data_IF_815932266266
#
_entry.id   IF_815932266266
#
_cell.length_a   1.000
_cell.length_b   1.000
_cell.length_c   1.000
_cell.angle_alpha   90.00
_cell.angle_beta   90.00
_cell.angle_gamma   90.00
#
_symmetry.space_group_name_H-M   'P 1'
#
loop_
_entity.id
_entity.type
_entity.pdbx_description
1 polymer ?
#
# COMPACT_ATOMS: atom_id res chain seq x y z
N UNK A 1 -1.64 -30.10 -38.72
CA UNK A 1 -2.01 -31.07 -37.99
C UNK A 1 -1.37 -32.07 -37.33
N UNK A 2 -0.08 -32.51 -37.13
CA UNK A 2 1.07 -33.42 -36.90
C UNK A 2 1.61 -32.17 -35.01
N UNK A 3 2.18 -31.17 -35.34
CA UNK A 3 2.35 -29.93 -34.19
C UNK A 3 1.50 -30.01 -32.96
N UNK A 4 0.15 -29.73 -33.45
CA UNK A 4 -0.75 -29.62 -32.81
C UNK A 4 -0.93 -30.96 -31.74
N UNK A 5 -0.52 -32.35 -32.20
CA UNK A 5 -0.71 -33.67 -31.62
C UNK A 5 0.19 -33.57 -30.98
N UNK A 6 2.08 -32.97 -31.21
CA UNK A 6 2.95 -33.15 -30.70
C UNK A 6 3.13 -32.35 -29.26
N UNK A 7 2.02 -31.47 -29.43
CA UNK A 7 1.97 -30.38 -28.21
C UNK A 7 1.30 -30.74 -27.38
N UNK A 8 0.29 -31.32 -27.71
CA UNK A 8 -0.66 -32.14 -26.83
C UNK A 8 -0.03 -33.23 -25.72
N UNK A 9 0.60 -34.17 -26.88
CA UNK A 9 1.41 -35.19 -26.12
C UNK A 9 2.33 -34.68 -24.98
N UNK A 10 2.89 -33.65 -25.12
CA UNK A 10 4.16 -33.11 -24.17
C UNK A 10 3.53 -32.22 -23.28
N UNK A 11 2.52 -31.55 -23.30
CA UNK A 11 2.17 -30.80 -22.73
C UNK A 11 1.21 -31.08 -21.61
N UNK A 12 0.28 -32.33 -22.22
CA UNK A 12 -0.92 -32.77 -21.40
C UNK A 12 -1.01 -33.32 -20.15
N UNK A 13 0.62 -34.42 -20.53
CA UNK A 13 1.08 -34.99 -19.14
C UNK A 13 1.58 -34.36 -18.30
N UNK A 14 2.30 -33.38 -18.81
CA UNK A 14 2.79 -32.26 -17.60
C UNK A 14 2.02 -31.68 -16.96
N UNK A 15 0.73 -31.30 -17.77
CA UNK A 15 -0.46 -30.12 -16.91
C UNK A 15 -0.96 -31.38 -16.27
N UNK A 16 -1.40 -32.57 -16.39
CA UNK A 16 -2.39 -33.93 -15.50
C UNK A 16 -1.12 -33.66 -14.69
N UNK A 17 0.34 -34.50 -14.95
CA UNK A 17 0.47 -34.43 -13.20
C UNK A 17 1.17 -33.22 -12.37
N UNK A 18 1.06 -32.26 -12.73
CA UNK A 18 1.44 -30.69 -11.91
C UNK A 18 -0.27 -30.74 -11.23
N UNK A 19 -1.43 -30.75 -12.37
CA UNK A 19 -2.32 -30.62 -11.73
C UNK A 19 -2.72 -32.03 -10.26
N UNK A 20 -2.70 -32.88 -10.53
CA UNK A 20 -2.42 -33.86 -9.74
C UNK A 20 -1.71 -34.12 -8.37
N UNK A 21 -0.43 -33.26 -8.76
CA UNK A 21 0.51 -32.75 -7.64
C UNK A 21 -0.20 -31.66 -6.85
N UNK A 22 -0.87 -30.83 -7.31
CA UNK A 22 -1.89 -30.01 -6.93
C UNK A 22 -2.92 -29.89 -5.70
N UNK A 23 -3.54 -31.32 -6.39
CA UNK A 23 -4.49 -32.22 -5.84
C UNK A 23 -4.20 -32.33 -4.22
N UNK A 24 -3.58 -32.95 -4.48
CA UNK A 24 -2.72 -33.79 -3.40
C UNK A 24 -1.91 -32.37 -1.98
N UNK A 25 -1.36 -31.25 -2.75
CA UNK A 25 -0.84 -30.00 -1.95
C UNK A 25 -1.99 -29.91 -1.62
N UNK A 26 -2.91 -29.09 -2.15
CA UNK A 26 -4.08 -28.73 -1.76
C UNK A 26 -5.03 -29.16 -0.29
N UNK A 27 -5.26 -30.79 -0.75
CA UNK A 27 -5.94 -31.61 0.30
C UNK A 27 -4.77 -32.02 1.79
N UNK A 28 -3.66 -32.04 1.43
CA UNK A 28 -2.39 -31.56 2.67
C UNK A 28 -2.98 -30.20 3.43
N UNK A 29 -3.25 -29.42 2.54
CA UNK A 29 -3.09 -28.08 3.03
C UNK A 29 -4.46 -28.00 3.70
N UNK A 30 -5.30 -28.19 3.25
CA UNK A 30 -6.57 -28.02 3.71
C UNK A 30 -6.80 -28.97 4.97
N UNK A 31 -6.08 -29.67 5.40
CA UNK A 31 -5.86 -30.96 6.64
C UNK A 31 -5.25 -29.95 7.49
N UNK A 32 -4.00 -29.80 6.82
CA UNK A 32 -3.27 -29.01 8.26
C UNK A 32 -3.96 -27.19 8.40
N UNK A 33 -4.85 -26.94 7.67
CA UNK A 33 -5.54 -25.69 7.68
C UNK A 33 -6.59 -25.78 9.04
N UNK A 34 -7.23 -27.10 8.32
CA UNK A 34 -8.43 -27.18 9.52
C UNK A 34 -8.13 -27.43 11.23
N UNK A 35 -6.94 -28.09 11.40
CA UNK A 35 -6.35 -28.54 12.65
C UNK A 35 -5.86 -27.28 13.36
N UNK A 36 -5.45 -26.09 12.55
CA UNK A 36 -4.82 -24.64 13.30
C UNK A 36 -5.59 -23.20 13.42
N UNK A 37 -6.92 -23.45 12.63
CA UNK A 37 -7.89 -22.35 11.45
C UNK A 37 -8.43 -21.74 12.69
N UNK A 38 -8.55 -22.31 13.81
CA UNK A 38 -9.51 -22.00 15.09
C UNK A 38 -8.68 -20.55 15.73
N UNK A 39 -7.58 -20.74 15.91
CA UNK A 39 -6.64 -19.70 16.95
C UNK A 39 -6.47 -18.60 15.47
N UNK A 40 -6.09 -18.75 14.31
CA UNK A 40 -5.68 -17.83 13.07
C UNK A 40 -6.98 -16.91 12.83
N UNK A 41 -8.32 -17.65 12.58
CA UNK A 41 -9.62 -16.80 12.66
C UNK A 41 -9.73 -16.09 13.71
N UNK A 42 -9.49 -16.87 15.23
CA UNK A 42 -9.85 -15.55 16.30
C UNK A 42 -8.80 -14.87 16.55
N UNK A 43 -7.46 -14.74 15.48
CA UNK A 43 -6.60 -13.04 15.55
C UNK A 43 -7.24 -12.44 14.66
N UNK A 44 -8.12 -13.00 13.53
CA UNK A 44 -8.59 -12.02 12.51
C UNK A 44 -9.61 -11.43 12.82
N UNK A 45 -10.71 -12.02 13.43
CA UNK A 45 -11.89 -11.31 14.35
C UNK A 45 -11.48 -10.48 15.02
N UNK A 46 -10.51 -10.51 16.19
CA UNK A 46 -10.32 -9.68 16.86
C UNK A 46 -9.10 -7.97 16.52
N UNK A 47 -8.55 -8.53 14.84
CA UNK A 47 -8.46 -7.45 14.15
C UNK A 47 -9.58 -6.84 13.37
N UNK A 48 -10.12 -7.23 13.11
CA UNK A 48 -11.42 -6.61 12.47
C UNK A 48 -12.41 -5.82 13.61
N UNK A 49 -12.90 -6.56 14.72
CA UNK A 49 -13.04 -5.50 15.54
C UNK A 49 -12.07 -4.01 16.05
N UNK A 50 -10.91 -4.10 16.31
CA UNK A 50 -9.71 -3.22 16.45
C UNK A 50 -10.29 -1.99 15.05
N UNK A 51 -9.97 -2.84 14.01
CA UNK A 51 -10.34 -1.68 12.43
C UNK A 51 -11.75 -0.73 13.13
N UNK A 52 -12.26 -1.22 13.82
CA UNK A 52 -14.11 0.19 13.63
C UNK A 52 -13.70 1.04 13.89
N UNK A 53 -12.84 0.81 15.52
CA UNK A 53 -12.59 2.12 16.36
C UNK A 53 -10.76 2.60 16.19
N UNK A 54 -10.23 2.18 15.60
CA UNK A 54 -8.98 2.57 15.50
C UNK A 54 -8.07 1.61 14.24
N UNK A 55 -8.60 2.10 13.10
CA UNK A 55 -7.96 1.77 12.03
C UNK A 55 -6.79 1.72 11.79
N UNK A 56 -6.34 0.77 11.15
CA UNK A 56 -4.72 1.19 10.57
C UNK A 56 -3.94 -0.39 10.00
N UNK A 57 -3.01 -0.44 9.22
CA UNK A 57 -2.76 -1.06 8.55
C UNK A 57 -1.57 -2.76 10.23
N UNK A 58 -1.66 -3.86 9.57
CA UNK A 58 -1.62 -4.66 10.31
C UNK A 58 0.04 -5.04 9.50
N UNK A 59 0.99 -5.69 10.48
CA UNK A 59 2.07 -6.01 10.11
C UNK A 59 2.48 -7.33 10.98
N UNK A 60 2.60 -8.15 10.30
CA UNK A 60 2.52 -9.70 10.55
C UNK A 60 4.13 -10.24 9.90
N UNK A 61 4.87 -9.54 10.09
CA UNK A 61 6.53 -9.71 9.64
C UNK A 61 6.10 -9.75 7.99
N UNK A 62 7.71 -10.17 7.62
CA UNK A 62 7.63 -10.25 5.97
C UNK A 62 8.82 -11.03 5.89
N UNK A 63 9.82 -10.98 5.41
CA UNK A 63 11.32 -11.39 5.51
C UNK A 63 11.98 -12.13 7.22
N UNK A 64 12.73 -12.66 7.14
CA UNK A 64 13.03 -12.97 8.61
C UNK A 64 12.26 -14.10 9.16
N UNK A 65 11.35 -13.22 10.36
CA UNK A 65 10.76 -14.19 11.33
C UNK A 65 8.87 -14.49 10.61
N UNK A 66 9.39 -13.25 9.84
CA UNK A 66 7.57 -13.32 9.56
C UNK A 66 7.64 -14.48 8.33
N UNK A 67 8.68 -14.98 7.99
CA UNK A 67 8.50 -16.83 6.63
C UNK A 67 8.47 -17.58 7.53
N UNK A 68 8.44 -17.76 9.14
CA UNK A 68 8.16 -19.06 10.05
C UNK A 68 6.61 -18.24 10.27
N UNK A 69 6.08 -17.31 10.43
CA UNK A 69 4.78 -16.86 11.27
C UNK A 69 4.00 -17.10 10.17
N UNK A 70 2.83 -18.51 10.12
CA UNK A 70 2.12 -19.21 9.07
C UNK A 70 1.20 -20.05 9.82
N UNK A 71 0.00 -19.77 8.90
CA UNK A 71 -1.03 -21.26 8.98
C UNK A 71 -1.01 -21.94 8.07
N UNK A 72 -0.68 -23.34 8.30
CA UNK A 72 -0.41 -24.26 7.29
C UNK A 72 0.88 -23.55 6.72
N UNK A 73 0.46 -23.83 5.25
CA UNK A 73 1.19 -23.34 4.28
C UNK A 73 1.47 -22.38 3.87
N UNK A 74 0.62 -21.45 4.47
CA UNK A 74 0.19 -20.02 3.81
C UNK A 74 0.98 -19.05 4.78
N UNK A 75 1.66 -18.03 4.78
CA UNK A 75 2.09 -17.02 5.62
C UNK A 75 1.07 -15.82 6.17
N UNK A 76 0.95 -15.96 7.34
CA UNK A 76 0.17 -14.99 8.25
C UNK A 76 -0.34 -13.45 7.57
N UNK A 77 0.71 -13.09 6.66
CA UNK A 77 0.58 -11.73 6.02
C UNK A 77 -0.08 -11.94 4.73
N UNK A 78 -0.46 -12.87 4.08
CA UNK A 78 -1.21 -13.51 3.12
C UNK A 78 -2.46 -14.08 3.51
N UNK A 79 -2.29 -14.48 4.81
CA UNK A 79 -3.92 -14.49 5.24
C UNK A 79 -4.68 -13.66 5.81
N UNK A 80 -3.80 -12.66 6.42
CA UNK A 80 -5.01 -11.83 6.79
C UNK A 80 -5.14 -10.67 5.50
N UNK A 81 -4.58 -10.82 4.50
CA UNK A 81 -4.84 -10.15 3.52
C UNK A 81 -6.16 -10.47 2.59
N UNK A 82 -6.11 -11.91 3.02
CA UNK A 82 -7.38 -12.47 2.21
C UNK A 82 -9.07 -12.24 3.07
N UNK A 83 -8.70 -11.34 4.15
CA UNK A 83 -10.09 -11.04 4.90
C UNK A 83 -10.26 -9.44 4.35
N UNK A 84 -9.60 -9.10 3.43
CA UNK A 84 -9.26 -7.61 3.32
C UNK A 84 -9.16 -6.62 4.88
N UNK A 85 -8.10 -7.51 5.74
CA UNK A 85 -7.35 -6.62 6.16
C UNK A 85 -6.46 -5.82 6.04
N UNK A 86 -5.65 -4.38 6.32
CA UNK A 86 -4.73 -3.51 5.50
C UNK A 86 -3.45 -4.42 6.15
N UNK A 87 -2.75 -4.52 4.99
CA UNK A 87 -1.97 -5.13 5.50
C UNK A 87 -0.01 -4.59 4.98
N UNK A 88 0.90 -4.78 5.37
CA UNK A 88 2.45 -4.82 4.36
C UNK A 88 2.03 -6.11 3.21
N UNK A 89 2.74 -5.10 2.09
CA UNK A 89 2.86 -5.74 0.75
C UNK A 89 4.07 -6.93 0.78
N UNK A 90 4.31 -8.21 0.34
CA UNK A 90 5.27 -9.00 -0.33
C UNK A 90 5.78 -9.34 -1.26
N UNK A 91 6.89 -9.33 -1.95
CA UNK A 91 7.04 -9.34 -3.32
C UNK A 91 6.19 -11.32 -3.81
N UNK A 92 5.26 -11.33 -4.50
CA UNK A 92 4.93 -10.41 -5.79
C UNK A 92 3.92 -10.31 -5.84
N UNK A 93 3.06 -9.30 -5.00
CA UNK A 93 2.24 -8.57 -5.53
C UNK A 93 2.42 -7.13 -5.77
N UNK A 94 3.38 -6.62 -6.40
CA UNK A 94 3.86 -5.68 -7.53
C UNK A 94 3.60 -4.58 -7.88
N UNK A 95 1.93 -4.66 -7.25
CA UNK A 95 0.94 -3.55 -8.36
C UNK A 95 0.76 -2.37 -7.89
N UNK A 96 1.26 -2.06 -6.38
CA UNK A 96 1.27 -0.66 -5.88
C UNK A 96 2.83 0.07 -6.00
N UNK A 97 2.99 1.39 -6.47
CA UNK A 97 4.14 2.16 -6.39
C UNK A 97 4.99 1.61 -5.19
N UNK A 98 3.79 1.95 -4.00
CA UNK A 98 4.30 1.69 -2.70
C UNK A 98 5.26 0.63 -2.31
N UNK A 99 4.70 -0.91 -3.48
CA UNK A 99 5.17 -1.96 -2.88
C UNK A 99 6.82 -1.96 -3.14
N UNK A 100 7.62 -1.49 -3.53
CA UNK A 100 9.32 -1.15 -3.76
C UNK A 100 9.45 -0.22 -2.97
N UNK A 101 8.77 0.56 -1.97
CA UNK A 101 9.31 1.56 -1.10
C UNK A 101 9.09 1.36 0.37
N UNK A 102 8.33 0.65 0.06
CA UNK A 102 7.81 -0.36 1.69
C UNK A 102 9.16 -1.72 2.22
N UNK A 103 9.66 -1.91 1.13
CA UNK A 103 10.82 -2.68 1.74
C UNK A 103 12.09 -1.68 2.79
N UNK A 104 11.98 -0.57 2.76
CA UNK A 104 12.96 0.05 3.34
C UNK A 104 12.19 0.63 4.55
N UNK A 105 11.29 -0.37 5.18
CA UNK A 105 10.90 -0.15 6.28
C UNK A 105 11.40 -0.59 7.23
N UNK A 106 12.30 -0.24 8.01
CA UNK A 106 12.75 -0.36 9.06
C UNK A 106 11.82 -0.53 10.69
N UNK A 107 12.02 -2.26 11.05
CA UNK A 107 11.18 -2.15 12.26
C UNK A 107 11.48 -2.11 13.20
N UNK A 108 12.84 -1.53 13.68
CA UNK A 108 13.22 -0.75 15.03
C UNK A 108 13.22 0.42 15.17
N UNK A 109 12.10 1.13 14.02
CA UNK A 109 12.45 2.43 14.24
C UNK A 109 10.56 2.68 14.22
N UNK A 110 9.95 3.02 15.25
CA UNK A 110 8.69 3.71 15.54
C UNK A 110 8.05 4.42 14.47
N UNK A 111 9.27 5.29 14.06
CA UNK A 111 8.61 6.54 12.82
C UNK A 111 8.56 5.94 11.59
N UNK A 112 8.58 4.55 11.30
CA UNK A 112 8.56 3.88 9.89
C UNK A 112 6.67 3.23 10.23
N UNK A 113 6.70 2.96 11.43
CA UNK A 113 5.57 2.45 11.53
C UNK A 113 4.34 3.72 11.42
N UNK A 114 4.78 4.65 12.58
CA UNK A 114 3.48 6.04 11.96
C UNK A 114 3.82 6.19 10.09
N UNK A 115 4.67 6.11 9.58
CA UNK A 115 4.91 6.56 7.98
C UNK A 115 3.99 5.80 7.33
N UNK A 116 3.69 4.74 7.83
CA UNK A 116 2.69 3.75 6.88
C UNK A 116 1.26 3.33 7.98
N UNK A 117 1.13 3.65 8.98
CA UNK A 117 0.15 3.56 9.53
C UNK A 117 -0.03 1.94 10.25
N UNK A 118 1.11 1.62 10.24
CA UNK A 118 1.05 0.27 10.59
C UNK A 118 0.96 0.45 12.59
N UNK A 119 -0.19 0.29 12.82
CA UNK A 119 -0.81 0.10 13.70
C UNK A 119 -1.17 -0.93 14.99
N UNK A 120 -0.81 -2.06 14.30
CA UNK A 120 -1.13 -3.57 14.86
C UNK A 120 0.27 -4.23 14.48
N UNK A 121 0.63 -5.08 15.16
CA UNK A 121 1.60 -6.01 14.86
C UNK A 121 1.14 -7.59 15.02
N UNK A 122 1.27 -8.47 14.39
CA UNK A 122 0.84 -9.79 14.74
C UNK A 122 1.89 -10.89 14.37
N UNK A 123 2.44 -11.43 15.71
CA UNK A 123 3.63 -12.34 15.78
C UNK A 123 2.73 -13.75 16.09
N UNK A 124 4.44 -14.76 15.90
CA UNK A 124 4.13 -16.21 16.71
C UNK A 124 4.03 -16.10 18.05
N UNK A 125 3.49 -16.91 18.97
CA UNK A 125 3.61 -16.95 20.08
C UNK A 125 5.04 -16.78 20.49
N UNK A 126 5.90 -17.76 20.13
CA UNK A 126 7.33 -17.72 20.48
C UNK A 126 8.46 -16.92 19.61
N UNK A 127 7.97 -15.94 18.72
CA UNK A 127 9.00 -14.80 18.46
C UNK A 127 9.76 -14.82 19.48
N UNK A 128 11.52 -14.76 19.40
CA UNK A 128 12.21 -14.13 20.27
C UNK A 128 12.60 -12.96 21.02
N UNK A 129 12.81 -12.70 22.13
CA UNK A 129 12.31 -11.09 23.07
C UNK A 129 12.97 -10.16 22.26
N UNK A 130 14.42 -10.15 21.48
CA UNK A 130 15.11 -9.94 21.26
C UNK A 130 14.80 -9.37 19.88
N UNK A 131 13.57 -9.54 19.52
CA UNK A 131 12.96 -9.25 18.37
C UNK A 131 11.86 -8.42 18.28
N UNK A 132 10.78 -8.42 19.26
CA UNK A 132 9.96 -7.55 20.23
C UNK A 132 10.70 -6.25 20.48
N UNK A 133 9.62 -5.31 20.18
CA UNK A 133 10.11 -3.37 20.09
C UNK A 133 9.64 -2.88 21.37
N UNK A 134 10.58 -2.20 21.69
CA UNK A 134 9.84 -1.35 23.41
C UNK A 134 8.54 -0.69 23.19
N UNK A 135 8.23 -0.57 21.68
CA UNK A 135 7.07 0.44 22.00
C UNK A 135 6.08 -0.18 21.37
N UNK A 136 5.86 -1.44 21.16
CA UNK A 136 4.78 -2.50 20.82
C UNK A 136 4.19 -2.63 21.94
N UNK A 137 3.09 -2.44 22.12
CA UNK A 137 2.10 -2.35 23.65
C UNK A 137 1.42 -3.94 23.43
N UNK A 138 1.67 -4.74 24.57
CA UNK A 138 0.52 -6.18 24.10
C UNK A 138 -1.40 -5.64 24.16
N UNK A 139 -1.54 -6.09 23.22
CA UNK A 139 -2.61 -6.08 23.53
C UNK A 139 -3.60 -7.00 23.58
N UNK A 140 -3.65 -8.59 22.76
CA UNK A 140 -3.59 -9.79 23.15
C UNK A 140 -2.83 -11.03 22.45
N UNK A 141 -3.27 -12.17 23.33
CA UNK A 141 -2.56 -13.41 22.87
C UNK A 141 -3.42 -14.69 22.92
N UNK A 142 -2.35 -15.59 22.17
CA UNK A 142 -2.99 -16.69 22.59
C UNK A 142 -2.13 -17.65 22.21
N UNK A 143 -2.33 -18.85 22.53
CA UNK A 143 -0.88 -20.04 22.30
C UNK A 143 -0.37 -19.75 21.00
N UNK A 144 -1.04 -20.05 20.01
CA UNK A 144 -0.47 -19.23 18.53
C UNK A 144 0.58 -17.79 18.05
N UNK A 145 -0.48 -16.88 18.70
CA UNK A 145 0.07 -15.93 18.53
C UNK A 145 0.22 -14.78 19.05
N UNK A 146 0.67 -13.60 19.43
CA UNK A 146 0.69 -12.61 20.16
C UNK A 146 0.59 -11.27 19.12
N UNK A 147 -0.32 -9.84 19.89
CA UNK A 147 -1.26 -9.09 19.20
C UNK A 147 -0.95 -8.25 19.93
N UNK A 148 0.31 -6.79 19.03
CA UNK A 148 0.50 -5.34 19.57
C UNK A 148 -0.06 -4.46 19.17
N UNK A 149 0.00 -3.44 20.20
CA UNK A 149 -0.57 -2.07 18.90
C UNK A 149 0.63 -1.19 19.02
N UNK A 150 0.80 -0.27 17.77
CA UNK A 150 2.16 0.47 17.64
C UNK A 150 1.02 1.96 17.80
N UNK A 151 1.56 3.00 18.60
CA UNK A 151 1.15 4.62 18.42
C UNK A 151 1.32 5.07 17.05
N UNK A 152 0.73 5.24 16.28
CA UNK A 152 0.30 5.72 14.79
C UNK A 152 -1.08 7.39 15.14
N UNK A 153 -0.66 8.03 13.90
CA UNK A 153 -1.72 8.86 14.14
C UNK A 153 -3.07 8.90 13.23
N UNK A 154 -3.02 7.63 12.25
CA UNK A 154 -4.09 6.89 11.59
C UNK A 154 -3.65 7.26 9.73
N UNK A 155 -4.19 7.55 8.83
CA UNK A 155 -4.04 7.42 7.58
C UNK A 155 -3.51 8.97 7.26
N UNK A 156 -4.23 9.88 7.86
CA UNK A 156 -3.32 11.59 7.44
C UNK A 156 -2.84 11.83 8.16
N UNK A 157 -1.38 12.38 7.84
CA UNK A 157 -0.71 13.23 8.52
C UNK A 157 -0.64 14.91 8.32
N UNK A 158 -0.19 15.63 8.94
CA UNK A 158 0.45 16.96 8.62
C UNK A 158 1.56 17.08 8.16
N UNK A 159 1.73 17.84 6.75
CA UNK A 159 2.99 18.40 6.31
C UNK A 159 3.82 19.47 5.09
N UNK A 160 4.17 19.33 5.12
CA UNK A 160 4.55 20.40 3.99
C UNK A 160 5.02 20.33 2.75
N UNK A 161 4.83 20.69 1.43
CA UNK A 161 5.79 20.36 0.25
C UNK A 161 6.91 21.03 0.34
N UNK A 162 8.49 20.76 0.86
CA UNK A 162 9.48 21.45 0.95
C UNK A 162 10.22 21.38 -0.57
N UNK A 163 9.83 20.58 -1.28
CA UNK A 163 10.73 20.25 -2.75
C UNK A 163 10.05 19.63 -3.63
N UNK A 164 10.50 20.04 -4.96
CA UNK A 164 10.26 18.94 -6.15
C UNK A 164 11.27 18.60 -6.25
N UNK A 165 11.04 17.18 -6.77
CA UNK A 165 12.14 15.94 -7.05
C UNK A 165 11.40 15.40 -8.48
N UNK A 166 11.69 15.37 -9.63
CA UNK A 166 11.82 15.31 -10.85
C UNK A 166 12.53 13.81 -11.16
N UNK A 167 11.67 12.73 -11.26
CA UNK A 167 12.19 11.34 -11.34
C UNK A 167 11.10 10.69 -12.34
N UNK A 168 11.94 9.62 -12.62
CA UNK A 168 11.54 8.29 -13.46
C UNK A 168 10.65 7.28 -12.49
N UNK A 169 10.63 6.45 -13.60
CA UNK A 169 10.24 5.01 -12.77
C UNK A 169 11.39 4.02 -12.27
N UNK A 170 12.61 4.35 -12.82
CA UNK A 170 13.62 3.60 -12.80
C UNK A 170 14.48 4.65 -11.69
N UNK A 171 14.58 5.79 -11.83
CA UNK A 171 15.39 6.78 -11.12
C UNK A 171 15.22 6.78 -9.39
N UNK A 172 13.45 6.74 -9.19
CA UNK A 172 13.15 7.43 -7.85
C UNK A 172 13.58 6.35 -6.65
N UNK A 173 13.97 5.58 -6.80
CA UNK A 173 13.97 4.41 -5.50
C UNK A 173 15.00 4.55 -4.24
N UNK A 174 16.35 5.05 -4.89
CA UNK A 174 17.10 5.37 -4.15
C UNK A 174 16.76 6.62 -3.29
N UNK A 175 16.31 8.18 -4.17
CA UNK A 175 16.01 9.21 -2.89
C UNK A 175 14.79 8.97 -2.11
N UNK A 176 13.85 8.22 -2.71
CA UNK A 176 12.99 7.75 -1.40
C UNK A 176 13.72 6.91 -0.53
N UNK A 177 14.01 6.20 -1.08
CA UNK A 177 14.70 4.67 0.41
C UNK A 177 15.94 6.14 1.05
N UNK A 178 16.55 7.03 0.49
CA UNK A 178 17.32 8.00 1.72
C UNK A 178 16.46 8.78 2.62
N UNK A 179 14.98 9.38 2.10
CA UNK A 179 14.21 10.01 2.75
C UNK A 179 13.42 9.13 3.92
N UNK A 180 13.07 8.03 3.36
CA UNK A 180 12.33 7.24 4.28
C UNK A 180 13.34 7.02 5.72
N UNK A 181 14.74 6.92 5.32
CA UNK A 181 15.71 6.54 6.32
C UNK A 181 16.23 8.03 6.95
N UNK A 182 15.62 8.68 6.81
CA UNK A 182 16.26 10.42 7.53
C UNK A 182 15.02 10.79 8.52
N UNK A 183 15.25 11.64 9.16
CA UNK A 183 14.10 12.63 10.20
C UNK A 183 13.24 13.20 9.14
N UNK A 184 13.65 13.31 8.09
CA UNK A 184 12.56 14.14 6.67
C UNK A 184 11.20 14.15 7.60
N UNK A 185 10.89 12.54 7.02
CA UNK A 185 9.32 12.09 6.89
C UNK A 185 8.73 12.47 8.60
N UNK A 186 9.27 12.23 9.74
CA UNK A 186 9.27 12.45 11.00
C UNK A 186 8.92 14.01 11.36
N UNK A 187 9.64 14.24 10.57
CA UNK A 187 9.47 16.39 10.62
C UNK A 187 8.52 17.03 9.69
N UNK A 188 7.48 15.79 8.99
CA UNK A 188 6.24 16.60 7.71
C UNK A 188 7.08 17.19 6.66
N UNK A 189 8.18 16.69 6.04
CA UNK A 189 8.39 16.92 4.94
C UNK A 189 8.61 16.47 3.48
N UNK A 190 7.19 16.63 3.26
CA UNK A 190 6.80 15.94 1.81
C UNK A 190 7.43 16.12 0.46
N UNK A 191 8.69 16.14 -0.14
CA UNK A 191 8.94 16.90 -0.94
C UNK A 191 7.64 15.71 -2.43
N UNK A 192 7.11 16.77 -3.20
CA UNK A 192 6.95 16.43 -4.32
C UNK A 192 7.25 15.11 -5.10
N UNK A 193 7.02 14.58 -5.57
CA UNK A 193 7.60 13.75 -6.78
C UNK A 193 6.62 14.09 -8.31
N UNK A 194 7.50 14.45 -8.92
CA UNK A 194 6.98 14.54 -10.35
C UNK A 194 7.67 13.52 -11.52
N UNK A 195 6.90 13.29 -12.73
CA UNK A 195 7.56 12.37 -13.57
C UNK A 195 7.39 13.24 -14.79
N UNK A 196 7.09 14.76 -14.99
CA UNK A 196 7.34 15.48 -15.88
C UNK A 196 8.70 15.87 -15.78
N UNK A 197 9.82 14.93 -16.20
CA UNK A 197 11.47 15.53 -16.34
C UNK A 197 11.70 16.51 -17.70
N UNK A 198 10.49 17.00 -18.56
CA UNK A 198 10.92 17.37 -19.00
C UNK A 198 10.47 19.74 -18.87
N UNK A 199 9.94 19.50 -18.42
CA UNK A 199 9.69 20.75 -17.89
C UNK A 199 10.33 20.97 -16.23
N UNK A 200 11.55 20.77 -16.47
CA UNK A 200 12.11 21.15 -15.05
C UNK A 200 13.62 21.91 -15.39
N UNK A 201 13.80 22.94 -15.16
CA UNK A 201 13.72 23.06 -13.13
C UNK A 201 11.75 23.79 -13.08
N UNK A 202 11.43 23.56 -12.37
CA UNK A 202 10.27 24.40 -12.13
C UNK A 202 10.22 25.52 -11.04
N UNK A 203 9.71 26.58 -11.95
CA UNK A 203 10.36 28.04 -10.76
C UNK A 203 8.92 28.81 -10.07
N UNK A 204 8.91 27.49 -8.87
CA UNK A 204 7.68 28.53 -7.67
C UNK A 204 8.32 28.61 -6.34
N UNK A 205 9.86 28.97 -6.52
CA UNK A 205 10.26 29.28 -5.34
C UNK A 205 11.05 28.28 -4.25
N UNK A 206 10.75 26.81 -5.01
CA UNK A 206 11.02 25.60 -4.22
C UNK A 206 12.32 24.66 -4.19
N UNK A 207 13.40 24.27 -3.36
CA UNK A 207 14.21 23.34 -3.76
C UNK A 207 13.89 22.19 -4.71
N UNK A 208 14.73 22.56 -6.08
CA UNK A 208 14.42 21.18 -7.26
C UNK A 208 15.56 20.37 -7.33
N UNK A 209 14.99 19.25 -7.35
CA UNK A 209 16.33 17.95 -7.62
C UNK A 209 16.13 17.42 -9.07
N UNK A 210 16.34 17.00 -10.04
CA UNK A 210 16.15 16.09 -11.37
C UNK A 210 17.19 14.77 -11.15
N UNK A 211 16.45 13.75 -10.33
CA UNK A 211 17.17 12.28 -10.97
C UNK A 211 17.83 12.25 -12.90
N UNK A 212 18.83 12.06 -12.80
CA UNK A 212 18.94 11.62 -13.74
C UNK A 212 19.58 9.99 -13.61
N UNK A 213 19.99 9.26 -13.14
CA UNK A 213 19.78 8.35 -13.02
C UNK A 213 19.57 7.30 -11.60
N UNK A 214 19.80 5.91 -10.86
CA UNK A 214 19.30 5.98 -9.71
C UNK A 214 20.39 6.42 -8.59
N UNK A 215 21.49 6.90 -8.74
CA UNK A 215 22.07 7.90 -7.94
C UNK A 215 22.86 8.95 -8.06
N UNK A 216 22.62 9.80 -9.26
CA UNK A 216 23.29 11.32 -9.49
C UNK A 216 21.26 12.14 -10.03
N UNK A 217 21.91 13.25 -8.89
CA UNK A 217 20.74 14.40 -9.33
C UNK A 217 21.39 15.84 -9.50
N UNK A 218 20.69 16.53 -10.21
CA UNK A 218 21.08 17.84 -11.06
C UNK A 218 20.50 18.68 -10.23
N UNK A 219 20.48 19.99 -9.84
CA UNK A 219 19.96 20.71 -8.93
C UNK A 219 19.78 22.35 -10.27
N UNK A 220 18.92 23.21 -9.92
CA UNK A 220 18.99 24.07 -11.09
C UNK A 220 20.29 25.11 -11.43
N UNK A 221 21.56 24.97 -10.86
CA UNK A 221 22.11 25.73 -11.52
C UNK A 221 23.53 24.31 -12.15
N UNK A 222 22.76 23.41 -12.52
CA UNK A 222 23.13 22.29 -13.76
C UNK A 222 24.53 21.70 -13.04
N UNK A 223 24.60 21.80 -11.52
CA UNK A 223 25.77 21.00 -10.83
C UNK A 223 24.87 19.82 -10.58
N UNK A 224 25.57 18.59 -10.85
CA UNK A 224 25.11 17.49 -10.61
C UNK A 224 26.35 16.80 -9.48
N UNK A 225 25.17 16.16 -8.55
CA UNK A 225 25.73 15.29 -6.89
C UNK A 225 25.35 13.79 -7.23
N UNK A 226 26.00 13.34 -6.51
CA UNK A 226 25.83 11.66 -6.31
C UNK A 226 24.95 11.57 -5.30
N UNK A 227 24.01 11.14 -4.52
CA UNK A 227 23.17 10.85 -3.69
C UNK A 227 23.92 10.55 -2.42
N UNK A 228 24.69 9.56 -1.91
CA UNK A 228 25.49 8.88 -1.22
C UNK A 228 26.41 9.70 -0.84
N UNK A 229 27.25 10.62 -1.53
CA UNK A 229 28.01 11.60 -0.90
C UNK A 229 26.98 12.72 -0.43
N UNK A 230 26.35 13.11 -1.10
CA UNK A 230 25.33 14.46 -0.63
C UNK A 230 23.87 14.13 -1.05
N UNK A 231 22.98 14.34 -0.32
CA UNK A 231 21.79 13.61 0.45
C UNK A 231 20.69 15.32 0.07
N UNK A 232 20.18 15.40 -0.81
CA UNK A 232 19.17 16.34 -0.98
C UNK A 232 18.38 16.70 0.35
N UNK A 233 19.17 18.36 0.10
CA UNK A 233 18.25 19.08 1.35
C UNK A 233 17.36 19.96 1.22
N UNK A 234 15.77 19.19 1.50
CA UNK A 234 14.79 19.39 1.47
C UNK A 234 14.57 20.64 2.13
N UNK A 235 15.05 21.06 3.07
CA UNK A 235 14.27 22.60 3.97
C UNK A 235 16.17 23.23 3.63
N UNK A 236 15.28 24.67 3.78
CA UNK A 236 16.60 26.09 3.79
C UNK A 236 17.15 25.64 5.24
N UNK A 237 18.66 25.58 5.43
CA UNK A 237 19.05 25.95 6.71
C UNK A 237 18.47 27.00 7.62
N UNK A 238 18.01 27.82 7.06
CA UNK A 238 17.17 28.98 7.46
C UNK A 238 15.41 29.24 7.96
N UNK A 239 15.00 28.01 7.59
CA UNK A 239 13.51 27.87 7.68
C UNK A 239 13.49 26.61 9.18
N UNK A 240 12.73 27.19 10.27
CA UNK A 240 12.37 26.29 11.68
C UNK A 240 11.10 25.64 11.35
N UNK A 241 12.00 23.97 11.18
CA UNK A 241 10.69 23.22 10.90
C UNK A 241 10.01 22.98 11.08
N UNK A 242 9.65 23.34 12.84
CA UNK A 242 8.98 23.27 14.02
C UNK A 242 7.75 24.43 13.24
N UNK A 243 8.14 25.56 12.84
CA UNK A 243 6.81 26.35 12.35
C UNK A 243 6.18 25.70 11.33
N UNK A 244 6.88 25.15 10.23
CA UNK A 244 6.05 24.74 9.18
C UNK A 244 5.19 24.01 8.91
N UNK A 245 4.98 23.13 10.52
CA UNK A 245 4.24 22.43 10.31
C UNK A 245 3.06 22.59 11.49
N UNK A 246 2.05 22.89 11.88
CA UNK A 246 0.99 23.41 12.92
C UNK A 246 0.32 22.89 11.90
N UNK A 247 -0.35 22.22 11.47
CA UNK A 247 -1.34 21.64 10.85
C UNK A 247 -2.16 20.42 11.72
N UNK A 248 -3.12 21.21 12.42
CA UNK A 248 -4.29 20.15 13.60
C UNK A 248 -4.82 19.10 12.64
N UNK A 249 -4.60 18.05 12.85
CA UNK A 249 -5.60 16.82 12.34
C UNK A 249 -6.88 16.78 13.71
N UNK A 250 -7.74 17.12 13.81
CA UNK A 250 -8.97 16.83 14.66
C UNK A 250 -9.53 16.12 14.72
N UNK A 251 -10.16 15.41 13.44
CA UNK A 251 -10.87 13.95 13.33
C UNK A 251 -10.29 13.13 12.00
N UNK A 252 -10.70 12.03 12.19
CA UNK A 252 -10.14 11.10 10.63
C UNK A 252 -10.98 10.44 10.88
N UNK A 253 -11.63 9.65 9.49
CA UNK A 253 -12.87 8.44 9.90
C UNK A 253 -11.70 7.79 7.96
N UNK A 254 -11.94 6.47 8.20
CA UNK A 254 -11.93 5.58 6.98
C UNK A 254 -13.00 4.56 6.54
N UNK A 255 -13.41 4.14 5.49
CA UNK A 255 -14.74 3.09 5.27
C UNK A 255 -13.85 1.86 5.03
N UNK A 256 -14.37 0.69 4.56
CA UNK A 256 -14.13 -0.54 3.62
C UNK A 256 -14.05 0.00 2.34
N UNK A 257 -14.91 1.01 1.88
CA UNK A 257 -14.92 1.52 0.46
C UNK A 257 -14.08 2.82 -0.23
N UNK A 258 -12.93 2.80 0.62
CA UNK A 258 -11.36 3.17 0.29
C UNK A 258 -11.94 5.07 0.43
N UNK A 259 -13.39 5.38 1.09
CA UNK A 259 -12.89 6.79 1.34
C UNK A 259 -12.51 6.78 2.47
N UNK A 260 -11.89 8.06 2.49
CA UNK A 260 -11.14 8.67 3.49
C UNK A 260 -11.43 10.20 4.15
N UNK A 261 -11.64 10.81 5.41
CA UNK A 261 -12.08 12.10 5.72
C UNK A 261 -11.47 12.42 6.67
N UNK A 262 -11.03 13.71 6.87
CA UNK A 262 -9.69 14.20 7.84
C UNK A 262 -10.77 15.92 8.08
N UNK A 263 -10.67 16.63 9.48
CA UNK A 263 -10.78 17.43 9.49
C UNK A 263 -9.58 18.27 9.85
N UNK A 264 -9.14 19.26 9.34
CA UNK A 264 -7.93 19.71 9.61
C UNK A 264 -8.06 21.46 9.78
N UNK A 265 -7.25 21.94 10.70
CA UNK A 265 -6.61 23.31 11.00
C UNK A 265 -5.57 23.73 10.65
N UNK A 266 -5.49 24.69 9.85
CA UNK A 266 -4.42 25.12 9.02
C UNK A 266 -4.26 26.96 9.49
N UNK A 267 -2.88 26.79 9.96
CA UNK A 267 -2.49 27.83 10.42
C UNK A 267 -2.34 29.39 9.29
N UNK A 268 -2.28 30.27 9.80
CA UNK A 268 -2.30 31.79 8.91
C UNK A 268 -0.65 31.44 8.26
N UNK A 269 -0.50 31.98 7.13
CA UNK A 269 0.65 32.04 6.30
C UNK A 269 1.19 30.84 5.61
N UNK A 270 0.78 29.62 5.70
CA UNK A 270 1.78 28.25 5.62
C UNK A 270 1.32 28.19 3.68
N UNK A 271 2.28 28.81 3.02
CA UNK A 271 2.35 28.60 1.69
C UNK A 271 2.59 27.15 0.75
N UNK A 272 3.06 26.84 1.94
CA UNK A 272 3.18 24.91 1.21
C UNK A 272 2.69 24.14 2.18
N UNK A 273 1.90 24.02 2.82
CA UNK A 273 1.12 23.32 3.50
C UNK A 273 0.09 21.90 3.14
N UNK A 274 0.50 20.79 3.44
CA UNK A 274 -0.28 19.56 2.22
C UNK A 274 -0.65 18.92 4.06
N UNK A 275 -2.06 18.23 3.20
CA UNK A 275 -2.17 16.91 4.15
C UNK A 275 -2.08 15.53 3.64
N UNK A 276 -0.93 14.89 3.97
CA UNK A 276 -0.99 13.39 3.40
C UNK A 276 -1.53 12.58 3.52
N UNK A 277 -1.73 12.16 2.89
CA UNK A 277 -2.63 10.68 2.62
C UNK A 277 -2.14 9.48 2.42
N UNK A 278 -1.85 8.39 3.55
CA UNK A 278 -0.92 7.51 3.40
C UNK A 278 -1.47 5.79 2.22
N UNK A 279 -2.38 5.84 1.51
CA UNK A 279 -2.25 5.19 0.61
C UNK A 279 -1.75 5.77 -0.33
N UNK A 280 -1.44 4.03 -1.65
CA UNK A 280 -0.56 5.02 -2.70
C UNK A 280 -0.96 5.80 -3.64
N UNK A 281 -0.93 6.68 -4.30
CA UNK A 281 -1.59 7.27 -5.74
C UNK A 281 -1.47 6.82 -6.75
N UNK A 282 -3.00 6.79 -7.07
CA UNK A 282 -3.35 6.63 -8.59
C UNK A 282 -4.37 7.59 -9.19
N UNK A 283 -4.20 7.57 -10.33
CA UNK A 283 -4.87 9.15 -10.83
C UNK A 283 -6.23 8.77 -10.63
N UNK A 284 -7.15 8.01 -9.76
CA UNK A 284 -8.07 7.22 -9.69
C UNK A 284 -9.19 7.92 -8.73
N UNK A 285 -7.89 8.30 -7.74
CA UNK A 285 -8.61 9.29 -6.37
C UNK A 285 -8.93 10.89 -6.90
N UNK A 286 -10.04 10.91 -5.86
CA UNK A 286 -10.98 11.99 -6.11
C UNK A 286 -10.68 12.55 -4.51
N UNK A 287 -10.52 13.99 -5.14
CA UNK A 287 -10.22 14.85 -3.39
C UNK A 287 -11.00 16.06 -3.48
N UNK A 288 -11.86 16.32 -2.45
CA UNK A 288 -12.43 17.51 -2.11
C UNK A 288 -11.96 18.30 -0.76
N UNK A 289 -11.40 19.53 -0.94
CA UNK A 289 -11.66 20.38 0.32
C UNK A 289 -12.96 21.09 0.52
N UNK A 290 -13.88 21.05 1.87
CA UNK A 290 -15.00 21.49 1.81
C UNK A 290 -15.81 21.41 0.80
N UNK A 291 -15.89 20.35 -0.05
CA UNK A 291 -16.89 19.85 -1.13
C UNK A 291 -16.09 20.25 -2.35
N UNK A 292 -15.46 21.29 -2.30
CA UNK A 292 -14.78 21.73 -3.56
C UNK A 292 -13.74 20.21 -4.43
N UNK A 293 -13.66 20.58 -5.17
CA UNK A 293 -12.37 19.12 -5.57
C UNK A 293 -11.00 19.60 -5.80
N UNK A 294 -10.34 19.30 -5.69
CA UNK A 294 -8.77 19.47 -5.66
C UNK A 294 -7.63 18.32 -6.52
N UNK A 295 -6.62 19.38 -7.35
CA UNK A 295 -5.87 18.05 -7.81
C UNK A 295 -5.20 17.81 -6.45
N UNK A 296 -5.21 16.43 -5.86
CA UNK A 296 -3.39 16.01 -5.78
C UNK A 296 -2.66 16.00 -6.10
N UNK A 297 -1.48 15.75 -5.61
CA UNK A 297 0.12 15.47 -5.74
C UNK A 297 0.74 14.44 -5.57
N UNK A 298 1.16 13.98 -6.07
CA UNK A 298 2.35 12.43 -5.55
C UNK A 298 3.72 13.34 -4.67
N UNK A 299 3.35 12.82 -3.88
CA UNK A 299 4.42 12.96 -2.65
C UNK A 299 5.06 11.57 -1.94
N UNK A 300 6.22 12.04 -1.30
CA UNK A 300 7.49 10.86 -1.11
C UNK A 300 6.34 9.99 0.16
N UNK A 301 6.56 8.40 -0.11
CA UNK A 301 7.30 8.22 -0.72
C UNK A 301 6.23 7.51 -2.22
N UNK A 302 5.23 7.73 -1.90
CA UNK A 302 4.32 7.46 -3.55
C UNK A 302 2.84 8.26 -2.58
N UNK A 303 2.63 8.93 -1.80
CA UNK A 303 1.45 9.28 -1.26
C UNK A 303 0.75 10.21 -1.94
N UNK A 304 -0.49 10.26 -1.45
CA UNK A 304 -1.02 11.36 -1.71
C UNK A 304 -0.89 12.82 -1.21
N UNK A 305 -0.46 13.80 -1.69
CA UNK A 305 0.03 14.93 -1.14
C UNK A 305 -1.58 15.85 -1.44
N UNK A 306 -2.41 16.51 -0.39
CA UNK A 306 -3.38 17.36 -0.67
C UNK A 306 -2.69 18.65 0.00
N UNK A 307 -2.13 19.67 -1.47
CA UNK A 307 -2.10 21.37 -0.57
C UNK A 307 -3.58 21.54 -0.10
N UNK A 308 -3.10 22.48 1.27
CA UNK A 308 -4.46 22.89 1.79
C UNK A 308 -4.07 24.55 2.03
N UNK A 309 -4.72 25.03 2.24
CA UNK A 309 -5.14 26.56 2.10
C UNK A 309 -4.81 26.94 4.07
N UNK A 310 -4.69 28.53 4.40
CA UNK A 310 -4.88 28.62 5.73
C UNK A 310 -6.80 28.11 5.94
N UNK A 311 -6.69 27.64 7.60
CA UNK A 311 -8.14 28.14 7.72
C UNK A 311 -8.63 26.51 7.89
N UNK A 312 -9.62 26.32 8.52
CA UNK A 312 -10.33 24.81 8.71
C UNK A 312 -10.96 24.40 7.85
N UNK A 313 -10.55 23.00 7.44
CA UNK A 313 -11.13 22.51 6.50
C UNK A 313 -11.25 20.77 6.59
N UNK A 314 -12.34 20.28 5.47
CA UNK A 314 -12.95 19.28 5.41
C UNK A 314 -12.52 18.54 4.55
N UNK A 315 -11.58 17.70 4.68
CA UNK A 315 -10.88 16.76 3.28
C UNK A 315 -11.79 15.43 3.33
N UNK A 316 -12.03 15.27 2.11
CA UNK A 316 -12.73 13.99 1.72
C UNK A 316 -12.26 13.32 0.18
N UNK A 317 -11.21 12.62 0.57
CA UNK A 317 -10.64 10.98 -0.58
C UNK A 317 -11.34 10.00 -0.82
N UNK A 318 -11.89 10.12 -2.05
CA UNK A 318 -12.59 8.41 -2.48
C UNK A 318 -11.79 8.26 -3.47
N UNK A 319 -11.47 6.75 -3.43
CA UNK A 319 -11.19 6.21 -4.87
C UNK A 319 -12.06 5.63 -5.38
N UNK A 320 -12.05 6.00 -6.69
CA UNK A 320 -13.21 5.90 -7.96
C UNK A 320 -12.88 5.12 -9.25
N UNK A 321 -13.23 4.07 -9.63
CA UNK A 321 -12.83 3.50 -10.70
C UNK A 321 -13.21 4.58 -11.78
N UNK A 322 -12.40 4.49 -13.32
CA UNK A 322 -13.20 4.99 -13.76
C UNK A 322 -13.99 4.55 -14.51
N UNK A 323 -14.98 5.56 -16.22
CA UNK A 323 -15.82 5.26 -16.73
C UNK A 323 -15.74 4.23 -17.43
N UNK A 324 -14.26 3.87 -18.04
CA UNK A 324 -14.23 2.82 -19.18
C UNK A 324 -14.27 1.28 -18.19
N UNK A 325 -13.46 1.32 -17.35
CA UNK A 325 -13.65 0.43 -16.54
C UNK A 325 -15.00 -0.53 -15.36
N UNK A 326 -15.77 0.39 -15.39
CA UNK A 326 -17.40 0.54 -15.35
C UNK A 326 -17.79 -0.25 -16.51
N UNK A 327 -17.60 0.24 -17.52
CA UNK A 327 -18.30 -0.42 -18.42
C UNK A 327 -17.93 -1.51 -18.82
N UNK A 328 -16.40 -1.75 -18.94
CA UNK A 328 -16.05 -3.07 -19.45
C UNK A 328 -16.34 -4.02 -18.34
N UNK A 329 -16.69 -4.23 -17.17
CA UNK A 329 -17.40 -4.65 -16.28
C UNK A 329 -18.86 -4.96 -16.64
N UNK A 330 -19.44 -4.02 -16.98
CA UNK A 330 -20.98 -4.48 -17.03
C UNK A 330 -20.87 -4.80 -18.84
N UNK A 331 -20.09 -4.77 -19.57
CA UNK A 331 -20.36 -5.60 -20.59
C UNK A 331 -19.43 -6.97 -20.67
N UNK A 332 -18.53 -7.05 -19.48
CA UNK A 332 -18.14 -8.48 -19.07
C UNK A 332 -18.92 -9.69 -18.49
N UNK A 333 -20.17 -8.69 -17.66
CA UNK A 333 -20.65 -9.45 -17.46
C UNK A 333 -21.67 -10.21 -17.98
N UNK A 334 -22.53 -9.34 -18.96
CA UNK A 334 -23.10 -9.34 -19.99
C UNK A 334 -22.81 -10.91 -20.66
N UNK A 335 -21.42 -10.41 -21.56
CA UNK A 335 -20.94 -11.92 -21.92
C UNK A 335 -20.50 -12.97 -21.33
N UNK A 336 -20.33 -13.01 -20.39
CA UNK A 336 -20.15 -13.84 -19.20
C UNK A 336 -21.70 -14.55 -19.23
N UNK A 337 -22.90 -14.21 -18.94
CA UNK A 337 -24.16 -14.45 -19.13
C UNK A 337 -24.51 -14.90 -20.12
N UNK A 338 -24.51 -14.32 -21.23
CA UNK A 338 -24.45 -14.66 -22.42
C UNK A 338 -24.01 -16.19 -22.55
N UNK A 339 -22.44 -16.27 -22.43
CA UNK A 339 -21.82 -17.55 -22.71
C UNK A 339 -22.39 -18.67 -21.73
N UNK A 340 -22.21 -18.21 -20.80
CA UNK A 340 -23.20 -19.48 -19.66
C UNK A 340 -24.81 -20.07 -20.20
N UNK A 341 -25.57 -18.62 -20.83
CA UNK A 341 -26.77 -19.44 -21.42
C UNK A 341 -26.89 -20.16 -22.96
N UNK A 342 -25.47 -20.12 -23.36
CA UNK A 342 -25.46 -20.48 -24.49
C UNK A 342 -24.96 -22.28 -23.59
N UNK A 343 -24.27 -22.41 -23.05
CA UNK A 343 -23.66 -23.19 -22.75
C UNK A 343 -25.10 -24.62 -22.11
N UNK A 344 -25.86 -23.61 -21.26
CA UNK A 344 -26.65 -24.27 -20.86
C UNK A 344 -27.45 -24.98 -22.10
N UNK A 345 -27.93 -24.50 -22.63
CA UNK A 345 -28.85 -24.25 -23.51
C UNK A 345 -28.68 -25.36 -24.66
N UNK A 346 -26.57 -25.63 -24.91
CA UNK A 346 -26.35 -26.38 -25.60
C UNK A 346 -26.07 -27.93 -24.47
N UNK A 347 -25.81 -28.01 -23.53
CA UNK A 347 -26.11 -29.51 -22.32
C UNK A 347 -27.95 -29.28 -22.34
N UNK A 348 -29.05 -28.92 -22.43
CA UNK A 348 -30.08 -29.52 -22.31
C UNK A 348 -30.81 -30.07 -23.75
N UNK A 349 -29.75 -29.43 -24.95
CA UNK A 349 -30.23 -30.05 -26.18
C UNK A 349 -29.59 -31.38 -26.32
N UNK A 350 -28.52 -31.74 -25.50
CA UNK A 350 -27.70 -32.87 -25.68
C UNK A 350 -28.31 -33.79 -24.63
N UNK A 351 -29.07 -33.41 -23.41
CA UNK A 351 -29.47 -34.24 -22.59
C UNK A 351 -30.68 -34.61 -23.04
N UNK A 352 -31.20 -34.61 -24.09
CA UNK A 352 -32.40 -34.57 -24.79
C UNK A 352 -32.54 -35.37 -25.70
N UNK A 353 -31.54 -35.71 -26.18
CA UNK A 353 -31.02 -36.61 -27.74
C UNK A 353 -30.69 -38.29 -27.34
N UNK A 354 -30.26 -38.20 -25.61
CA UNK A 354 -29.93 -39.72 -25.36
C UNK A 354 -30.56 -40.14 -23.76
N UNK A 355 -31.92 -40.91 -25.02
CA UNK A 355 -32.77 -41.75 -23.60
C UNK A 355 -32.09 -42.59 -22.71
N UNK A 356 -31.88 -42.69 -21.85
CA UNK A 356 -30.99 -43.65 -20.53
C UNK A 356 -31.90 -45.05 -21.00
N UNK A 357 -31.19 -46.01 -21.83
CA UNK A 357 -31.89 -47.28 -21.81
C UNK A 357 -31.03 -48.04 -20.81
#
# INVERSE_FOLDING_TARGET
MLIGLFVVLLIYPQTIRYSALNDTLILRANGNYAMQSTDANALVSTLQELQKTAPGRVFAGRAGWGKDFKLAETSMLMYLGNFGLPTVLWMPETWSPNADTEQYFREEFRQDYELYNFRYVATQANLPKELIRSFWVPIKENPSWKLYGVLTQGYFSAGVRPAIVAADKYSRGNVVRLWIQSDDPKNGLYPQLTFDTKNYPVNVGLPNFKMLDEVTFRVPDGSTHNLFAERPRYVSPLSNVSTLNNIIITDQTNTADMIFSAKVSVPKDCTECLVDLKPSYHPSWRVTIDGKRVTPIIVFPFFIGIPVTEGTHTIVASYQPSSLKIFLLVLSGILGIGTIYVFLKKRGKHNAVTPRR
#
